data_IF_313116161858
#
_entry.id   IF_313116161858
#
_cell.length_a   1.000
_cell.length_b   1.000
_cell.length_c   1.000
_cell.angle_alpha   90.00
_cell.angle_beta   90.00
_cell.angle_gamma   90.00
#
_symmetry.space_group_name_H-M   'P 1'
#
loop_
_entity.id
_entity.type
_entity.pdbx_description
1 polymer ?
#
# COMPACT_ATOMS: atom_id res chain seq x y z
N UNK A 1 -4.83 7.02 -41.32
CA UNK A 1 -4.82 7.06 -39.98
C UNK A 1 -5.51 8.41 -39.34
N UNK A 2 -6.91 8.36 -39.27
CA UNK A 2 -7.63 10.03 -38.67
C UNK A 2 -7.24 10.38 -37.61
N UNK A 3 -6.55 11.17 -37.31
CA UNK A 3 -6.17 12.00 -36.25
C UNK A 3 -7.59 11.91 -35.38
N UNK A 4 -7.49 11.59 -33.84
CA UNK A 4 -9.22 11.12 -33.14
C UNK A 4 -8.92 12.78 -32.38
N UNK A 5 -8.59 14.03 -33.21
CA UNK A 5 -8.21 14.92 -32.03
C UNK A 5 -10.04 14.71 -30.70
N UNK A 6 -10.04 14.56 -29.79
CA UNK A 6 -10.25 14.69 -28.45
C UNK A 6 -10.74 15.90 -27.78
N UNK A 7 -11.04 16.53 -28.34
CA UNK A 7 -11.74 18.10 -27.52
C UNK A 7 -11.27 18.19 -26.09
N UNK A 8 -11.88 17.03 -25.23
CA UNK A 8 -11.92 16.85 -23.85
C UNK A 8 -10.39 16.93 -23.32
N UNK A 9 -9.50 15.72 -23.89
CA UNK A 9 -8.21 15.91 -23.40
C UNK A 9 -7.00 16.66 -24.11
N UNK A 10 -7.78 17.61 -25.38
CA UNK A 10 -7.25 18.76 -25.57
C UNK A 10 -6.99 20.02 -24.31
N UNK A 11 -7.88 19.61 -23.50
CA UNK A 11 -7.96 21.11 -22.31
C UNK A 11 -7.11 19.97 -21.14
N UNK A 12 -6.74 19.05 -21.14
CA UNK A 12 -6.28 18.51 -20.09
C UNK A 12 -4.71 18.43 -20.08
N UNK A 13 -3.83 19.51 -19.33
CA UNK A 13 -2.77 19.51 -19.20
C UNK A 13 -1.84 18.25 -18.80
N UNK A 14 -1.02 17.75 -18.89
CA UNK A 14 -0.80 16.23 -18.58
C UNK A 14 0.08 17.28 -16.93
N UNK A 15 -0.37 16.11 -16.12
CA UNK A 15 0.54 16.83 -15.10
C UNK A 15 1.96 16.94 -14.98
N UNK A 16 2.64 17.85 -14.61
CA UNK A 16 4.28 17.76 -14.58
C UNK A 16 4.50 16.57 -13.88
N UNK A 17 5.68 15.98 -14.92
CA UNK A 17 5.79 14.50 -14.48
C UNK A 17 6.47 14.27 -12.98
N UNK A 18 6.89 15.20 -12.04
CA UNK A 18 7.71 15.47 -10.87
C UNK A 18 6.25 15.33 -9.92
N UNK A 19 5.16 15.20 -10.63
CA UNK A 19 3.82 15.40 -9.38
C UNK A 19 3.17 13.96 -9.20
N UNK A 20 3.90 12.82 -10.58
CA UNK A 20 3.05 11.65 -10.08
C UNK A 20 4.37 10.69 -9.27
N UNK A 21 5.57 11.14 -9.24
CA UNK A 21 6.73 10.74 -9.01
C UNK A 21 7.68 11.57 -7.22
N UNK A 22 6.83 11.25 -6.52
CA UNK A 22 6.84 10.95 -5.65
C UNK A 22 6.84 9.14 -5.19
N UNK A 23 7.99 8.74 -5.61
CA UNK A 23 8.73 7.62 -5.59
C UNK A 23 8.78 6.88 -4.70
N UNK A 24 8.83 7.44 -3.07
CA UNK A 24 9.29 7.12 -1.51
C UNK A 24 7.65 6.95 -1.43
N UNK A 25 6.87 8.16 -1.45
CA UNK A 25 5.60 8.23 -1.14
C UNK A 25 4.67 6.84 -1.73
N UNK A 26 4.85 6.42 -3.12
CA UNK A 26 4.32 5.49 -3.84
C UNK A 26 5.06 3.74 -3.53
N UNK A 27 6.04 3.90 -3.12
CA UNK A 27 6.44 2.53 -3.27
C UNK A 27 6.15 2.39 -1.29
N UNK A 28 5.91 3.32 -0.41
CA UNK A 28 5.69 3.19 0.80
C UNK A 28 4.38 2.63 1.17
N UNK A 29 3.90 3.24 0.45
CA UNK A 29 1.79 2.83 0.01
C UNK A 29 1.37 1.73 -0.82
N UNK A 30 2.38 0.94 -1.91
CA UNK A 30 2.65 -0.38 -2.33
C UNK A 30 2.96 -1.17 -1.14
N UNK A 31 3.86 -1.02 -0.72
CA UNK A 31 4.09 -2.35 0.25
C UNK A 31 2.85 -1.89 1.27
N UNK A 32 2.14 -1.22 2.03
CA UNK A 32 1.48 -1.39 3.14
C UNK A 32 0.27 -1.71 2.50
N UNK A 33 -0.35 -1.39 1.18
CA UNK A 33 -1.32 -2.17 0.00
C UNK A 33 -0.78 -4.04 0.03
N UNK A 34 0.40 -4.29 -0.30
CA UNK A 34 0.98 -5.38 -0.10
C UNK A 34 0.61 -6.16 1.06
N UNK A 35 0.98 -5.54 2.20
CA UNK A 35 1.18 -6.24 3.07
C UNK A 35 -0.13 -6.60 3.64
N UNK A 36 -1.60 -5.71 3.74
CA UNK A 36 -3.26 -6.24 4.23
C UNK A 36 -3.29 -6.61 3.24
N UNK A 37 -2.93 -6.88 1.66
CA UNK A 37 -3.47 -7.72 0.44
C UNK A 37 -3.01 -9.90 1.02
N UNK A 38 -1.66 -9.28 1.51
CA UNK A 38 -1.28 -11.00 2.13
C UNK A 38 -2.09 -11.41 3.42
N UNK A 39 -2.15 -10.78 4.61
CA UNK A 39 -2.61 -10.98 5.85
C UNK A 39 -4.70 -10.71 5.32
N UNK A 40 -5.05 -10.64 4.37
CA UNK A 40 -6.57 -10.71 3.74
C UNK A 40 -6.73 -12.09 3.30
N UNK A 41 -5.86 -12.68 2.74
CA UNK A 41 -5.49 -13.34 1.37
C UNK A 41 -4.94 -14.96 2.78
N UNK A 42 -4.63 -14.81 3.89
CA UNK A 42 -4.33 -15.37 4.73
C UNK A 42 -5.31 -15.61 5.84
N UNK A 43 -5.91 -14.90 6.10
CA UNK A 43 -7.27 -14.57 7.02
C UNK A 43 -8.50 -15.79 6.18
N UNK A 44 -8.19 -15.47 5.29
CA UNK A 44 -9.38 -16.45 4.08
C UNK A 44 -9.17 -18.12 4.56
N UNK A 45 -7.51 -18.34 4.85
CA UNK A 45 -7.66 -19.86 5.05
C UNK A 45 -7.26 -20.32 6.90
N UNK A 46 -8.01 -18.98 7.47
CA UNK A 46 -7.55 -19.25 8.99
C UNK A 46 -8.54 -18.93 9.87
N UNK A 47 -8.63 -20.27 10.74
CA UNK A 47 -9.77 -19.78 11.98
C UNK A 47 -9.40 -19.61 13.20
N UNK A 48 -10.26 -19.84 14.28
CA UNK A 48 -9.76 -19.12 15.62
C UNK A 48 -8.70 -18.21 16.14
N UNK A 49 -8.14 -18.43 16.58
CA UNK A 49 -7.20 -17.67 17.58
C UNK A 49 -6.14 -16.49 16.62
N UNK A 50 -5.68 -17.29 15.76
CA UNK A 50 -4.98 -17.06 14.52
C UNK A 50 -5.69 -16.39 13.74
N UNK A 51 -6.69 -16.11 13.55
CA UNK A 51 -7.97 -15.11 12.31
C UNK A 51 -7.52 -13.91 13.21
N UNK A 52 -8.02 -14.06 14.46
CA UNK A 52 -7.80 -12.52 15.45
C UNK A 52 -6.05 -11.74 15.72
N UNK A 53 -5.35 -12.90 15.73
CA UNK A 53 -4.30 -12.10 15.74
C UNK A 53 -3.58 -11.45 14.31
N UNK A 54 -4.25 -12.17 13.22
CA UNK A 54 -3.99 -11.38 11.65
C UNK A 54 -4.97 -10.33 11.59
N UNK A 55 -6.09 -10.16 12.19
CA UNK A 55 -7.27 -9.06 11.93
C UNK A 55 -5.96 -7.75 12.86
N UNK A 56 -5.83 -8.15 13.70
CA UNK A 56 -4.70 -7.12 14.85
C UNK A 56 -3.80 -6.55 13.74
N UNK A 57 -2.75 -7.60 13.33
CA UNK A 57 -2.09 -7.15 12.38
C UNK A 57 -2.52 -6.17 11.48
N UNK A 58 -3.73 -6.36 10.82
CA UNK A 58 -4.21 -5.65 9.62
C UNK A 58 -4.50 -4.33 9.77
N UNK A 59 -4.73 -3.90 11.36
CA UNK A 59 -5.21 -2.13 12.07
C UNK A 59 -3.55 -1.39 11.76
N UNK A 60 -2.77 -1.50 12.38
CA UNK A 60 -1.51 -1.25 11.97
C UNK A 60 -1.03 -0.69 10.62
N UNK A 61 -1.25 -1.20 9.55
CA UNK A 61 -1.10 -1.17 8.04
C UNK A 61 -2.31 0.29 7.36
N UNK A 62 -3.10 -0.29 7.87
CA UNK A 62 -4.58 0.32 7.69
C UNK A 62 -4.10 1.93 8.25
N UNK A 63 -4.21 1.83 9.38
CA UNK A 63 -3.43 3.33 10.37
C UNK A 63 -2.77 3.92 9.46
N UNK A 64 -1.33 3.03 8.83
CA UNK A 64 -0.34 3.78 8.41
C UNK A 64 -0.59 4.35 7.40
N UNK A 65 -1.72 3.58 6.28
CA UNK A 65 -2.45 4.56 5.07
C UNK A 65 -2.75 5.77 5.06
N UNK A 66 -3.76 5.09 6.32
CA UNK A 66 -4.55 7.05 6.31
C UNK A 66 -3.84 8.14 6.61
N UNK A 67 -2.71 7.80 7.23
CA UNK A 67 -1.75 8.98 8.22
C UNK A 67 -0.24 9.14 7.36
N UNK A 68 -0.14 8.24 5.60
CA UNK A 68 1.00 8.44 4.98
C UNK A 68 0.79 10.30 4.66
N UNK A 69 2.20 10.84 4.57
CA UNK A 69 2.17 11.75 3.53
C UNK A 69 3.66 11.89 2.56
N UNK A 70 3.24 12.41 1.20
CA UNK A 70 3.98 12.76 0.67
C UNK A 70 5.85 13.01 0.79
N UNK A 71 5.30 14.20 1.81
CA UNK A 71 6.46 14.83 2.51
C UNK A 71 6.87 14.32 3.45
N UNK A 72 6.69 13.08 4.30
CA UNK A 72 6.67 12.49 5.37
C UNK A 72 8.11 11.26 5.32
N UNK A 73 9.04 11.51 5.33
CA UNK A 73 10.07 10.60 5.09
C UNK A 73 10.06 9.61 6.03
N UNK A 74 9.94 10.08 7.13
CA UNK A 74 9.79 9.49 8.67
C UNK A 74 8.49 8.56 8.68
N UNK A 75 7.49 8.92 7.95
CA UNK A 75 6.60 8.03 7.95
C UNK A 75 6.60 6.83 6.61
N UNK A 76 7.06 7.31 5.62
CA UNK A 76 7.12 6.11 4.66
C UNK A 76 8.21 5.25 5.03
N UNK A 77 9.23 5.78 6.03
CA UNK A 77 10.21 4.26 6.61
C UNK A 77 9.38 3.63 7.49
N UNK A 78 8.53 4.25 8.36
CA UNK A 78 8.03 3.51 8.93
C UNK A 78 6.73 2.56 8.46
N UNK A 79 6.30 2.94 7.39
CA UNK A 79 5.24 1.93 6.59
C UNK A 79 6.18 0.93 6.04
N UNK A 80 7.41 1.18 4.94
CA UNK A 80 8.01 -0.12 4.80
C UNK A 80 8.53 -0.90 5.93
N UNK A 81 9.20 -1.01 7.53
CA UNK A 81 9.55 -1.23 8.51
C UNK A 81 8.09 -1.98 8.97
N UNK A 82 7.02 -1.59 8.82
CA UNK A 82 5.55 -2.04 8.91
C UNK A 82 5.33 -3.50 8.41
N UNK A 83 5.65 -2.78 7.12
CA UNK A 83 4.99 -3.96 5.81
C UNK A 83 6.47 -4.74 5.83
N UNK A 84 7.39 -5.03 6.51
CA UNK A 84 8.29 -5.88 6.78
C UNK A 84 8.17 -6.95 7.93
N UNK A 85 7.63 -6.25 8.83
CA UNK A 85 7.36 -6.95 10.04
C UNK A 85 5.81 -7.83 9.75
N UNK A 86 4.99 -7.28 9.25
CA UNK A 86 3.80 -8.31 8.60
C UNK A 86 4.25 -9.14 8.06
N UNK A 87 5.02 -9.07 7.03
CA UNK A 87 5.59 -10.14 5.90
C UNK A 87 5.99 -11.54 6.72
N UNK A 88 7.18 -10.96 8.22
CA UNK A 88 7.94 -11.52 8.76
C UNK A 88 7.07 -12.67 9.47
N UNK A 89 5.63 -11.83 9.95
CA UNK A 89 4.49 -12.65 10.99
C UNK A 89 3.93 -13.22 10.24
N UNK A 90 3.61 -13.21 8.77
CA UNK A 90 3.26 -14.04 8.02
C UNK A 90 3.70 -15.21 7.44
N UNK A 91 5.18 -15.33 7.24
CA UNK A 91 5.90 -16.21 7.11
C UNK A 91 6.33 -17.30 8.24
N UNK A 92 6.35 -16.52 9.25
CA UNK A 92 6.44 -17.40 10.99
C UNK A 92 5.39 -18.38 11.13
N UNK A 93 3.90 -17.63 10.90
CA UNK A 93 2.99 -18.35 11.09
C UNK A 93 2.74 -19.61 10.13
N UNK A 94 3.02 -19.49 8.95
CA UNK A 94 3.16 -20.29 7.91
C UNK A 94 3.77 -21.77 7.94
N UNK A 95 4.75 -21.80 8.84
CA UNK A 95 5.17 -22.85 9.48
C UNK A 95 4.88 -23.82 10.26
#
# INVERSE_FOLDING_TARGET
>A
MTDHYDPILAHVQPAPRDLYWDQPYEAALADLRSAVARVSAALRDTDGTRAERLIRSQQDPNRAQLQLHPDDADAQERAHALSRTVRRHLADGAA
#
